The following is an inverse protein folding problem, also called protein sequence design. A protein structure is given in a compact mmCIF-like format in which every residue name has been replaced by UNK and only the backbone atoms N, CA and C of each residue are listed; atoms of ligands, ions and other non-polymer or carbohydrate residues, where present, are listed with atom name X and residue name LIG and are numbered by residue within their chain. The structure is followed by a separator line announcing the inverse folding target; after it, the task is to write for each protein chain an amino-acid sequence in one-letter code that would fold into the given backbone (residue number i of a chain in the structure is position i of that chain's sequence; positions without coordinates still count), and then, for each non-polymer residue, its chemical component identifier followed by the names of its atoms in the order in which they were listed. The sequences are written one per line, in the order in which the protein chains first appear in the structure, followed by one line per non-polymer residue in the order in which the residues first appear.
data_IF_976573341990
#
_entry.id   IF_976573341990
#
_cell.length_a   1.000
_cell.length_b   1.000
_cell.length_c   1.000
_cell.angle_alpha   90.00
_cell.angle_beta   90.00
_cell.angle_gamma   90.00
#
_symmetry.space_group_name_H-M   'P 1'
#
loop_
_entity.id
_entity.type
_entity.pdbx_description
1 polymer ?
#
# COMPACT_ATOMS: atom_id res chain seq x y z
N UNK A 1 0.82 -10.42 -4.70
CA UNK A 1 1.23 -11.38 -3.57
C UNK A 1 1.33 -12.90 -4.06
N UNK A 2 0.81 -13.36 -5.38
CA UNK A 2 1.56 -14.28 -5.66
C UNK A 2 2.87 -14.28 -6.42
N UNK A 3 3.49 -13.30 -6.83
CA UNK A 3 4.68 -13.14 -7.69
C UNK A 3 5.83 -12.57 -5.91
N UNK A 4 4.84 -12.12 -5.08
CA UNK A 4 5.67 -12.00 -4.03
C UNK A 4 7.07 -12.66 -3.40
N UNK A 5 6.70 -14.58 -3.17
CA UNK A 5 7.79 -15.44 -2.85
C UNK A 5 8.84 -15.08 -3.99
N UNK A 6 8.60 -15.11 -5.47
CA UNK A 6 9.38 -15.03 -6.57
C UNK A 6 9.91 -14.11 -6.57
N UNK A 7 9.86 -12.74 -6.67
CA UNK A 7 10.71 -11.58 -6.14
C UNK A 7 11.32 -11.40 -4.82
N UNK A 8 11.26 -11.87 -3.99
CA UNK A 8 12.13 -12.53 -2.87
C UNK A 8 12.91 -13.01 -2.58
N UNK A 9 13.18 -14.28 -3.03
CA UNK A 9 13.65 -15.58 -3.88
C UNK A 9 14.72 -14.34 -4.60
N UNK A 10 14.00 -13.90 -5.74
CA UNK A 10 15.52 -13.09 -6.59
C UNK A 10 16.22 -11.86 -5.93
N UNK A 11 15.54 -11.38 -5.11
CA UNK A 11 16.26 -10.31 -4.69
C UNK A 11 16.92 -10.03 -3.07
N UNK A 12 16.73 -11.10 -2.71
CA UNK A 12 17.24 -11.18 -1.60
C UNK A 12 18.29 -12.79 -1.35
N UNK A 13 18.18 -14.11 -2.38
CA UNK A 13 18.76 -14.74 -2.03
C UNK A 13 18.19 -16.11 -1.37
N UNK A 14 18.86 -16.65 -1.47
CA UNK A 14 18.61 -18.01 -0.24
C UNK A 14 18.39 -18.15 0.45
N UNK A 15 18.86 -17.08 1.69
CA UNK A 15 18.96 -16.66 2.94
C UNK A 15 17.61 -15.85 3.58
N UNK A 16 16.79 -15.48 2.62
CA UNK A 16 15.27 -15.26 2.39
C UNK A 16 13.69 -16.34 2.19
N UNK A 17 14.33 -17.25 1.40
CA UNK A 17 13.68 -18.06 1.08
C UNK A 17 13.47 -19.32 2.01
N UNK A 18 14.35 -19.24 2.87
CA UNK A 18 14.02 -19.67 4.54
C UNK A 18 13.13 -19.03 5.92
N UNK A 19 13.15 -17.99 5.31
CA UNK A 19 12.85 -17.55 6.74
C UNK A 19 10.63 -16.82 5.45
N UNK A 20 10.55 -17.03 4.04
CA UNK A 20 9.46 -17.15 3.71
C UNK A 20 8.80 -18.49 3.32
N UNK A 21 8.29 -19.15 4.31
CA UNK A 21 7.60 -20.83 4.26
C UNK A 21 6.09 -20.12 3.06
N UNK A 22 6.31 -20.75 2.48
CA UNK A 22 4.89 -20.87 1.44
C UNK A 22 3.26 -21.04 2.45
N UNK A 23 3.12 -21.80 2.93
CA UNK A 23 2.15 -22.57 3.40
C UNK A 23 1.54 -20.91 4.36
N UNK A 24 2.47 -20.96 5.46
CA UNK A 24 1.81 -19.03 5.69
C UNK A 24 1.40 -18.54 4.98
N UNK A 25 2.07 -18.14 4.40
CA UNK A 25 1.77 -17.00 3.02
C UNK A 25 0.45 -16.95 2.60
N UNK A 26 0.24 -18.24 1.74
CA UNK A 26 -0.45 -18.69 1.26
C UNK A 26 -1.97 -18.63 1.95
N UNK A 27 -2.07 -18.66 3.62
CA UNK A 27 -2.97 -18.74 4.11
C UNK A 27 -3.17 -17.56 4.79
N UNK A 28 -2.38 -16.41 4.87
CA UNK A 28 -2.46 -15.02 5.20
C UNK A 28 -3.20 -14.03 3.60
N UNK A 29 -2.72 -14.91 2.57
CA UNK A 29 -3.32 -14.37 1.02
C UNK A 29 -4.47 -14.51 1.19
N UNK A 30 -4.73 -15.56 1.33
CA UNK A 30 -6.44 -16.34 1.23
C UNK A 30 -7.20 -15.27 2.47
N UNK A 31 -6.79 -15.33 3.60
CA UNK A 31 -7.52 -14.63 4.85
C UNK A 31 -7.86 -13.66 4.56
N UNK A 32 -6.54 -12.33 4.31
CA UNK A 32 -6.19 -11.15 4.53
C UNK A 32 -6.85 -10.73 2.78
N UNK A 33 -6.52 -11.11 2.02
CA UNK A 33 -7.02 -10.50 0.51
C UNK A 33 -7.98 -11.28 -0.21
N UNK A 34 -8.32 -12.36 -0.34
CA UNK A 34 -8.48 -13.35 -1.41
C UNK A 34 -10.10 -13.27 -1.22
N UNK A 35 -10.04 -13.72 0.35
CA UNK A 35 -11.70 -13.78 0.93
C UNK A 35 -12.09 -12.42 0.88
N UNK A 36 -11.99 -11.09 1.75
CA UNK A 36 -12.36 -10.05 1.43
C UNK A 36 -12.85 -9.49 0.20
N UNK A 37 -11.85 -9.93 -0.63
CA UNK A 37 -11.79 -9.52 -2.24
C UNK A 37 -13.84 -10.15 -2.52
N UNK A 38 -13.56 -11.28 -2.39
CA UNK A 38 -14.40 -12.37 -3.00
C UNK A 38 -15.84 -11.80 -2.21
N UNK A 39 -15.81 -11.54 -0.59
CA UNK A 39 -17.21 -10.50 -0.05
C UNK A 39 -17.69 -9.46 -0.59
N UNK A 40 -17.10 -8.79 -1.68
CA UNK A 40 -17.06 -7.18 -2.02
C UNK A 40 -17.48 -7.47 -3.01
N UNK A 41 -17.24 -8.55 -4.20
CA UNK A 41 -17.22 -9.02 -5.08
C UNK A 41 -18.74 -9.33 -5.15
N UNK A 42 -19.17 -10.16 -4.08
CA UNK A 42 -20.38 -10.44 -3.60
C UNK A 42 -21.24 -9.29 -3.40
N UNK A 43 -21.09 -8.68 -2.42
CA UNK A 43 -21.82 -7.18 -2.16
C UNK A 43 -21.94 -6.02 -3.31
N UNK A 44 -20.95 -6.09 -4.01
CA UNK A 44 -21.14 -5.01 -5.50
C UNK A 44 -22.30 -5.86 -6.55
N UNK A 45 -22.30 -6.86 -6.67
CA UNK A 45 -22.71 -7.84 -7.46
C UNK A 45 -24.50 -7.72 -6.30
N UNK A 46 -25.00 -8.09 -5.50
CA UNK A 46 -26.03 -7.61 -4.87
C UNK A 46 -26.25 -5.93 -5.21
N UNK A 47 -25.79 -5.47 -4.93
CA UNK A 47 -25.76 -3.87 -4.77
C UNK A 47 -26.33 -3.48 -6.44
N UNK A 48 -25.97 -4.16 -7.36
CA UNK A 48 -26.55 -3.82 -8.75
C UNK A 48 -27.78 -5.19 -8.97
N UNK A 49 -28.39 -5.13 -8.27
CA UNK A 49 -29.62 -5.63 -8.29
C UNK A 49 -30.97 -4.92 -7.39
N UNK A 50 -30.47 -4.54 -5.96
CA UNK A 50 -31.62 -4.80 -5.14
C UNK A 50 -31.00 -2.97 -4.46
N UNK A 51 -31.81 -2.08 -4.14
CA UNK A 51 -31.73 -0.50 -3.07
C UNK A 51 -31.06 -1.02 -2.02
N UNK A 52 -31.66 -2.46 -1.19
CA UNK A 52 -30.59 -2.83 0.41
C UNK A 52 -29.21 -2.99 -0.17
N UNK A 53 -28.99 -3.92 -1.11
CA UNK A 53 -27.30 -3.51 -1.83
C UNK A 53 -26.44 -2.65 -1.74
N UNK A 54 -27.44 -1.72 -2.39
CA UNK A 54 -26.37 -0.19 -3.08
C UNK A 54 -26.31 0.43 -1.44
N UNK A 55 -27.54 0.14 -0.80
CA UNK A 55 -26.90 1.12 0.87
C UNK A 55 -26.26 0.36 1.11
N UNK A 56 -26.04 -1.07 1.03
CA UNK A 56 -25.07 -1.72 2.27
C UNK A 56 -24.05 -1.69 1.58
N UNK A 57 -23.54 -1.78 0.17
CA UNK A 57 -22.14 -1.08 -0.37
C UNK A 57 -21.78 0.50 -0.19
N UNK A 58 -22.73 0.83 -0.12
CA UNK A 58 -22.24 2.91 0.06
C UNK A 58 -21.99 2.83 1.87
N UNK A 59 -22.92 2.03 2.79
CA UNK A 59 -22.46 2.15 4.21
C UNK A 59 -21.27 1.03 4.53
N UNK A 60 -20.59 0.16 3.65
CA UNK A 60 -19.10 -0.40 3.67
C UNK A 60 -18.52 0.53 3.76
N UNK A 61 -18.39 1.17 2.07
CA UNK A 61 -17.56 1.98 1.55
C UNK A 61 -16.96 2.90 2.58
N UNK A 62 -17.51 3.11 3.68
CA UNK A 62 -17.10 4.67 4.67
C UNK A 62 -16.13 4.09 5.59
N UNK A 63 -15.78 2.60 5.94
CA UNK A 63 -15.05 1.89 7.03
C UNK A 63 -14.19 1.93 6.77
N UNK A 64 -13.35 1.75 5.36
CA UNK A 64 -12.39 1.56 5.09
C UNK A 64 -11.27 2.84 6.01
N UNK A 65 -11.66 3.95 5.62
CA UNK A 65 -10.93 4.68 5.98
C UNK A 65 -10.97 5.31 7.76
N UNK A 66 -11.76 4.69 8.45
CA UNK A 66 -11.62 5.10 9.78
C UNK A 66 -11.24 3.80 10.35
N UNK A 67 -11.33 2.86 9.28
CA UNK A 67 -10.84 0.99 10.34
C UNK A 67 -9.29 1.03 9.95
N UNK A 68 -8.51 1.83 8.81
CA UNK A 68 -7.23 1.83 8.84
C UNK A 68 -6.65 3.09 9.56
N UNK A 69 -7.40 3.95 9.83
CA UNK A 69 -6.70 5.09 11.39
C UNK A 69 -7.04 4.10 12.12
N UNK A 70 -7.94 3.32 12.41
CA UNK A 70 -7.69 2.86 14.18
C UNK A 70 -6.61 1.72 14.13
N UNK A 71 -6.70 1.05 12.97
CA UNK A 71 -5.05 0.09 12.62
C UNK A 71 -3.64 0.94 13.32
N UNK A 72 -3.82 2.16 12.36
CA UNK A 72 -2.61 2.88 12.05
C UNK A 72 -2.39 3.42 14.20
N UNK A 73 -3.48 3.54 14.59
CA UNK A 73 -3.47 3.80 16.01
C UNK A 73 -3.07 2.95 16.82
N UNK A 74 -3.65 1.71 16.76
CA UNK A 74 -3.44 0.54 17.55
C UNK A 74 -1.68 0.33 17.16
N UNK A 75 -1.17 -0.04 15.31
CA UNK A 75 -0.23 -0.05 15.08
C UNK A 75 1.47 0.79 16.49
N UNK A 76 0.62 2.04 15.93
CA UNK A 76 1.78 3.13 16.74
C UNK A 76 1.72 3.00 18.19
N UNK A 77 0.84 3.04 18.78
CA UNK A 77 0.60 2.09 20.31
C UNK A 77 0.95 1.18 20.64
N UNK A 78 1.06 -0.15 19.73
CA UNK A 78 2.43 -1.28 20.30
C UNK A 78 3.86 -0.87 19.81
N UNK A 79 3.95 0.09 19.03
CA UNK A 79 5.43 -0.03 18.54
C UNK A 79 5.98 1.18 19.81
N UNK A 80 5.12 1.88 20.35
CA UNK A 80 5.82 3.13 20.91
C UNK A 80 6.78 2.86 21.89
N UNK A 81 6.28 1.94 22.85
CA UNK A 81 7.03 1.82 23.92
C UNK A 81 8.52 1.13 23.34
N UNK A 82 8.87 0.71 22.54
CA UNK A 82 9.71 -0.09 21.80
C UNK A 82 10.41 1.13 20.70
N UNK A 83 10.45 2.20 20.79
CA UNK A 83 10.52 3.15 19.64
C UNK A 83 12.22 3.51 19.76
N UNK A 84 12.73 3.52 20.78
CA UNK A 84 13.92 4.15 21.30
C UNK A 84 15.45 2.79 20.57
N UNK A 85 15.04 1.64 20.55
CA UNK A 85 15.59 0.54 20.06
C UNK A 85 15.43 0.36 18.66
N UNK A 86 14.26 0.94 17.61
CA UNK A 86 14.46 0.83 16.57
C UNK A 86 14.02 2.32 15.31
N UNK A 87 14.24 2.91 16.44
CA UNK A 87 14.55 4.25 16.08
C UNK A 87 15.77 4.61 14.94
N UNK A 88 16.96 4.41 15.32
CA UNK A 88 17.75 4.37 14.39
C UNK A 88 17.85 3.82 13.28
N UNK A 89 17.40 2.46 12.70
CA UNK A 89 16.87 1.88 11.74
C UNK A 89 15.52 2.30 10.82
N UNK A 90 14.76 2.44 11.65
CA UNK A 90 13.72 4.07 10.97
C UNK A 90 14.25 4.99 10.46
N UNK A 91 14.85 5.68 11.36
CA UNK A 91 16.05 6.72 10.50
C UNK A 91 16.59 6.66 9.08
N UNK A 92 17.28 5.13 9.35
CA UNK A 92 18.03 5.19 8.50
C UNK A 92 17.60 4.21 7.09
N UNK A 93 16.04 4.22 7.51
CA UNK A 93 15.50 3.85 6.02
C UNK A 93 14.44 5.04 5.52
N UNK A 94 14.44 5.97 6.49
CA UNK A 94 13.54 7.06 5.55
C UNK A 94 14.29 7.56 4.49
N UNK A 95 15.30 7.86 4.10
CA UNK A 95 16.28 8.67 3.07
C UNK A 95 15.65 7.62 1.39
N UNK A 96 15.58 6.53 2.02
CA UNK A 96 15.44 5.37 0.76
C UNK A 96 14.03 5.09 0.56
N UNK A 97 13.03 5.32 1.18
CA UNK A 97 11.42 5.94 1.21
C UNK A 97 10.92 7.03 0.71
N UNK A 98 11.58 8.22 1.47
CA UNK A 98 11.56 9.18 0.29
C UNK A 98 11.98 9.50 -1.01
N UNK A 99 13.44 8.51 -1.30
CA UNK A 99 13.44 8.74 -3.23
C UNK A 99 12.55 7.61 -3.51
N UNK A 100 12.07 6.41 -3.11
CA UNK A 100 11.02 6.08 -3.93
C UNK A 100 9.43 6.58 -3.68
N UNK A 101 9.14 6.98 -3.16
CA UNK A 101 8.06 8.49 -3.35
C UNK A 101 8.47 9.23 -3.99
N UNK A 102 9.52 10.16 -4.33
CA UNK A 102 9.95 10.72 -5.20
C UNK A 102 9.94 10.11 -7.05
N UNK A 103 10.48 8.44 -7.01
CA UNK A 103 10.61 8.17 -8.14
C UNK A 103 9.65 7.68 -8.62
N UNK A 104 9.22 6.93 -7.52
CA UNK A 104 7.61 5.87 -8.13
C UNK A 104 6.58 6.89 -9.06
N UNK A 105 6.06 7.71 -8.58
CA UNK A 105 5.29 8.94 -9.52
C UNK A 105 5.55 9.23 -10.45
N UNK A 106 6.90 9.44 -10.78
CA UNK A 106 7.64 9.86 -11.63
C UNK A 106 7.59 8.39 -12.85
N UNK A 107 7.79 8.12 -12.46
CA UNK A 107 8.11 6.17 -13.43
C UNK A 107 7.00 5.84 -14.18
N UNK A 108 5.85 6.20 -13.00
CA UNK A 108 4.95 5.44 -13.30
C UNK A 108 4.15 6.76 -14.60
N UNK A 109 4.07 8.16 -14.51
CA UNK A 109 4.42 9.05 -15.73
C UNK A 109 5.13 9.18 -16.76
N UNK A 110 6.13 8.75 -16.36
CA UNK A 110 7.08 8.29 -17.58
C UNK A 110 6.27 7.27 -18.34
N UNK A 111 5.91 5.99 -18.10
CA UNK A 111 5.23 4.75 -18.59
C UNK A 111 4.10 5.42 -18.81
N UNK A 112 2.96 6.31 -18.37
CA UNK A 112 1.88 6.86 -18.81
C UNK A 112 1.72 7.84 -20.22
N UNK A 113 3.00 8.63 -20.08
CA UNK A 113 3.76 9.25 -21.29
C UNK A 113 3.86 8.20 -22.34
N UNK A 114 4.77 7.13 -22.24
CA UNK A 114 5.18 6.28 -23.28
C UNK A 114 4.00 5.69 -24.14
N UNK A 115 2.81 4.88 -23.20
CA UNK A 115 1.82 4.50 -23.63
C UNK A 115 0.78 5.15 -23.92
N UNK A 116 1.00 6.37 -23.88
CA UNK A 116 -0.28 7.69 -24.47
C UNK A 116 -1.43 7.91 -23.71
N UNK A 117 -1.29 7.63 -22.65
CA UNK A 117 -2.59 7.56 -21.74
C UNK A 117 -3.26 8.88 -21.30
N UNK A 118 -4.20 9.17 -21.42
CA UNK A 118 -4.98 10.64 -20.78
C UNK A 118 -4.87 10.96 -19.26
N UNK A 119 -4.99 12.22 -19.21
CA UNK A 119 -4.79 12.72 -17.89
C UNK A 119 -5.34 11.75 -17.03
N UNK A 120 -6.77 11.47 -16.73
CA UNK A 120 -6.74 10.56 -15.86
C UNK A 120 -6.02 9.14 -15.80
N UNK A 121 -6.12 8.53 -16.61
CA UNK A 121 -5.20 7.48 -16.43
C UNK A 121 -4.26 7.77 -15.96
N UNK A 122 -3.28 8.27 -17.19
CA UNK A 122 -1.65 8.93 -16.18
C UNK A 122 -1.49 8.96 -15.02
N UNK A 123 -2.42 9.76 -14.34
CA UNK A 123 -2.78 10.59 -13.11
C UNK A 123 -2.55 8.90 -12.07
N UNK A 124 -3.61 8.21 -12.52
CA UNK A 124 -4.08 6.82 -11.82
C UNK A 124 -2.77 6.02 -11.59
N UNK A 125 -2.22 5.88 -12.47
CA UNK A 125 -0.63 5.15 -12.93
C UNK A 125 0.09 5.36 -11.99
N UNK A 126 0.39 6.66 -12.07
CA UNK A 126 1.51 7.60 -11.11
C UNK A 126 1.18 7.20 -9.08
N UNK A 127 -0.29 7.20 -8.99
CA UNK A 127 -0.37 7.14 -7.84
C UNK A 127 -0.72 5.77 -7.57
N UNK A 128 -0.90 4.50 -8.60
CA UNK A 128 -0.56 3.17 -8.40
C UNK A 128 0.56 2.93 -8.43
N UNK A 129 1.45 3.65 -8.87
CA UNK A 129 2.71 3.13 -8.70
C UNK A 129 3.60 3.24 -7.19
N UNK A 130 3.25 4.54 -7.13
CA UNK A 130 3.75 5.12 -5.50
C UNK A 130 3.44 4.56 -4.53
N UNK A 131 1.94 4.08 -4.54
CA UNK A 131 1.18 3.93 -3.12
C UNK A 131 1.47 2.06 -3.15
N UNK A 132 1.90 2.17 -1.90
CA UNK A 132 2.24 0.52 -1.46
C UNK A 132 1.17 0.19 -0.24
N UNK A 133 0.49 -1.24 -0.20
CA UNK A 133 -0.19 -1.73 0.60
C UNK A 133 0.40 -2.02 1.96
N UNK A 134 1.07 -1.28 2.40
CA UNK A 134 2.69 -1.87 3.74
C UNK A 134 2.06 -2.14 4.77
N UNK A 135 1.01 -2.36 5.37
CA UNK A 135 0.38 -2.42 6.34
C UNK A 135 0.35 -4.42 6.60
N UNK A 136 -0.31 -4.88 5.14
CA UNK A 136 -0.56 -5.77 4.91
C UNK A 136 0.66 -7.02 5.31
N UNK A 137 1.78 -6.15 5.20
CA UNK A 137 2.81 -6.65 5.43
C UNK A 137 3.40 -7.01 6.67
N UNK A 138 2.33 -6.11 7.55
CA UNK A 138 2.87 -6.14 9.21
C UNK A 138 2.66 -7.47 10.03
N UNK A 139 1.35 -8.31 9.27
CA UNK A 139 1.86 -9.49 9.91
C UNK A 139 2.29 -10.32 9.90
N UNK A 140 2.88 -9.94 9.37
CA UNK A 140 4.26 -11.27 8.48
C UNK A 140 5.25 -10.80 9.51
N UNK A 141 5.65 -9.26 9.69
CA UNK A 141 6.88 -8.58 9.94
C UNK A 141 6.82 -9.25 11.20
N UNK A 142 5.63 -9.14 12.31
CA UNK A 142 5.18 -9.60 13.67
C UNK A 142 5.51 -11.23 13.90
N UNK A 143 5.70 -12.21 12.69
CA UNK A 143 5.51 -13.55 12.57
C UNK A 143 7.26 -13.81 12.32
N UNK A 144 8.14 -13.15 12.17
CA UNK A 144 9.66 -13.23 11.84
C UNK A 144 9.98 -13.35 13.24
N UNK A 145 10.83 -14.41 13.98
CA UNK A 145 11.32 -14.60 15.29
C UNK A 145 12.87 -13.29 14.79
N UNK A 146 12.29 -12.63 16.19
CA UNK A 146 13.85 -11.45 15.72
C UNK A 146 12.96 -10.28 15.36
N UNK A 147 12.26 -10.33 14.34
CA UNK A 147 11.50 -8.99 13.05
C UNK A 147 11.06 -8.00 14.36
N UNK A 148 11.11 -8.23 15.15
CA UNK A 148 10.20 -6.69 16.34
C UNK A 148 11.49 -6.41 17.03
N UNK A 149 11.80 -5.03 17.41
CA UNK A 149 10.84 -4.33 17.14
C UNK A 149 11.06 -3.16 15.75
N UNK A 150 12.29 -4.10 15.20
CA UNK A 150 12.51 -3.17 13.74
C UNK A 150 11.99 -3.72 12.70
N UNK A 151 11.47 -4.44 12.21
CA UNK A 151 10.08 -4.20 10.93
C UNK A 151 9.35 -3.98 11.26
N UNK A 152 8.56 -4.08 12.35
CA UNK A 152 6.98 -2.95 12.44
C UNK A 152 7.43 -1.44 12.26
N UNK A 153 8.63 -1.10 12.88
CA UNK A 153 8.85 0.26 12.73
C UNK A 153 9.24 0.81 11.77
N UNK A 154 10.09 0.34 10.43
CA UNK A 154 10.58 0.33 9.32
C UNK A 154 9.47 0.38 8.59
N UNK A 155 7.85 -0.52 8.58
CA UNK A 155 6.49 -0.76 7.63
C UNK A 155 6.23 0.82 8.37
N UNK A 156 6.12 1.46 9.55
CA UNK A 156 5.13 2.23 9.76
C UNK A 156 6.14 3.76 9.42
N UNK A 157 7.48 3.57 9.51
CA UNK A 157 8.35 4.64 8.85
C UNK A 157 7.97 5.24 7.35
N UNK A 158 7.59 3.47 6.65
CA UNK A 158 7.23 3.56 5.44
C UNK A 158 5.61 4.22 5.00
N UNK A 159 4.94 3.67 6.02
CA UNK A 159 3.71 4.09 6.00
C UNK A 159 3.59 5.50 6.10
N UNK A 160 4.13 6.29 7.35
CA UNK A 160 4.22 7.79 7.44
C UNK A 160 4.36 8.49 6.24
N UNK A 161 5.57 8.18 5.55
CA UNK A 161 6.22 8.94 4.51
C UNK A 161 5.08 8.87 3.17
N UNK A 162 5.02 7.30 2.83
CA UNK A 162 3.75 7.43 1.86
C UNK A 162 2.59 8.74 1.94
N UNK A 163 1.91 8.44 3.26
CA UNK A 163 0.84 9.38 3.46
C UNK A 163 0.90 10.72 3.52
N UNK A 164 2.03 11.31 3.78
CA UNK A 164 3.04 12.58 3.58
C UNK A 164 3.18 13.04 2.18
N UNK A 165 3.62 12.22 1.79
CA UNK A 165 3.84 11.98 -0.38
C UNK A 165 2.57 11.96 -0.99
N UNK A 166 1.46 11.04 -0.43
CA UNK A 166 0.21 11.62 -1.25
C UNK A 166 -0.34 13.14 -1.07
N UNK A 167 -0.45 13.29 0.38
CA UNK A 167 -1.02 14.89 -0.16
C UNK A 167 0.10 15.94 -0.42
N UNK A 168 1.40 15.42 -0.76
CA UNK A 168 1.72 16.52 -2.31
C UNK A 168 1.20 15.94 -3.47
N UNK A 169 1.62 14.28 -3.98
CA UNK A 169 0.71 13.83 -4.98
C UNK A 169 -0.76 14.97 -5.45
N UNK A 170 -1.36 15.00 -4.09
CA UNK A 170 -2.57 15.48 -5.26
C UNK A 170 -2.79 16.89 -5.26
N UNK A 171 -1.62 17.89 -5.33
CA UNK A 171 -1.41 19.01 -5.80
C UNK A 171 -0.34 18.73 -7.11
N UNK A 172 0.63 18.07 -6.74
CA UNK A 172 1.45 17.87 -7.63
C UNK A 172 1.44 16.99 -9.19
N UNK A 173 0.82 16.07 -8.96
CA UNK A 173 0.56 15.51 -10.33
C UNK A 173 0.03 15.91 -11.29
N UNK A 174 -1.19 16.45 -10.70
CA UNK A 174 -2.06 17.08 -11.74
C UNK A 174 -1.11 18.21 -12.84
N UNK A 175 -0.38 19.30 -11.55
CA UNK A 175 0.27 19.72 -12.95
C UNK A 175 1.17 19.04 -13.40
N UNK A 176 2.10 18.05 -13.49
CA UNK A 176 3.01 17.57 -13.71
C UNK A 176 2.34 16.39 -15.28
N UNK A 177 1.24 16.52 -15.07
CA UNK A 177 0.60 15.67 -15.95
C UNK A 177 -0.75 16.53 -16.01
N UNK A 178 -0.92 17.32 -16.91
CA UNK A 178 -2.55 18.22 -17.09
C UNK A 178 -3.09 18.06 -18.05
N UNK A 179 -5.07 18.40 -18.09
CA UNK A 179 -5.37 17.79 -18.40
C UNK A 179 -5.37 18.83 -20.42
N UNK A 180 -4.68 18.17 -21.22
CA UNK A 180 -4.86 19.33 -22.53
C UNK A 180 -6.31 19.66 -23.22
N UNK A 181 -7.01 18.65 -22.83
CA UNK A 181 -8.30 19.02 -23.62
C UNK A 181 -9.48 20.28 -22.70
N UNK A 182 -8.47 21.24 -21.44
CA UNK A 182 -8.90 21.78 -20.98
C UNK A 182 -8.34 23.47 -21.48
N UNK A 183 -7.19 23.08 -21.60
CA UNK A 183 -6.02 23.88 -21.82
C UNK A 183 -5.96 24.76 -22.92
N UNK A 184 -7.04 24.12 -23.92
CA UNK A 184 -7.50 24.59 -25.34
C UNK A 184 -8.91 24.95 -25.22
N UNK A 185 -9.59 25.16 -24.40
CA UNK A 185 -11.49 26.11 -24.17
C UNK A 185 -11.14 27.32 -23.54
#
# INVERSE_FOLDING_TARGET
MALLPVQLGAMLGDGASALVQPGPFVHAFVWLIALPLLLAAAVQFWANRSRAGAWASAALGLLPAPATALVLVLVLAAVAPRIGEALPSALAAAPVYVAFAVLAPLLGLAGARLFGLDAPAGRAVAFSAATRNSLVVLPLAFAVPGGAPILPAVIVTQTIVELLSELAYIRLVPRLHPDRRVAAA
#
